data_IF_326581772421
#
_entry.id   IF_326581772421
#
_cell.length_a   1.000
_cell.length_b   1.000
_cell.length_c   1.000
_cell.angle_alpha   90.00
_cell.angle_beta   90.00
_cell.angle_gamma   90.00
#
_symmetry.space_group_name_H-M   'P 1'
#
loop_
_entity.id
_entity.type
_entity.pdbx_description
1 polymer ?
#
# COMPACT_ATOMS: atom_id res chain seq x y z
N UNK A 1 -26.44 9.84 -39.78
CA UNK A 1 -26.28 8.60 -38.47
C UNK A 1 -25.56 9.21 -37.98
N UNK A 2 -25.35 9.98 -36.72
CA UNK A 2 -23.75 10.11 -36.26
C UNK A 2 -24.01 9.11 -35.64
N UNK A 3 -22.03 8.37 -35.91
CA UNK A 3 -21.74 7.40 -35.08
C UNK A 3 -21.26 7.74 -33.63
N UNK A 4 -22.34 7.67 -32.12
CA UNK A 4 -21.86 7.95 -31.19
C UNK A 4 -20.52 7.06 -31.03
N UNK A 5 -19.79 6.83 -30.72
CA UNK A 5 -18.64 5.84 -30.50
C UNK A 5 -17.87 6.23 -28.98
N UNK A 6 -18.94 5.49 -27.69
CA UNK A 6 -18.31 5.76 -26.95
C UNK A 6 -16.97 5.96 -26.49
N UNK A 7 -15.95 6.03 -25.39
CA UNK A 7 -14.69 5.69 -25.75
C UNK A 7 -14.57 4.75 -24.20
N UNK A 8 -15.52 3.86 -24.35
CA UNK A 8 -14.94 2.46 -23.32
C UNK A 8 -13.90 1.71 -24.06
N UNK A 9 -12.51 2.27 -24.16
CA UNK A 9 -11.42 1.73 -24.53
C UNK A 9 -11.23 0.32 -23.58
N UNK A 10 -11.52 -0.49 -24.69
CA UNK A 10 -10.57 -1.80 -24.85
C UNK A 10 -9.50 -1.88 -23.48
N UNK A 11 -10.45 -2.60 -22.28
CA UNK A 11 -9.03 -2.55 -21.32
C UNK A 11 -9.54 -3.99 -20.96
N UNK A 12 -8.36 -4.74 -21.21
CA UNK A 12 -8.29 -6.22 -21.01
C UNK A 12 -8.42 -6.63 -19.84
N UNK A 13 -9.42 -7.42 -19.75
CA UNK A 13 -10.11 -8.80 -18.75
C UNK A 13 -9.06 -8.87 -17.49
N UNK A 14 -7.66 -8.56 -17.38
CA UNK A 14 -6.17 -8.83 -16.43
C UNK A 14 -6.69 -7.83 -15.83
N UNK A 15 -6.64 -6.40 -17.29
CA UNK A 15 -6.34 -5.16 -16.27
C UNK A 15 -7.59 -4.84 -15.43
N UNK A 16 -9.29 -5.07 -15.60
CA UNK A 16 -10.02 -4.72 -15.32
C UNK A 16 -10.51 -5.61 -13.68
N UNK A 17 -10.10 -6.92 -13.38
CA UNK A 17 -9.91 -7.66 -12.51
C UNK A 17 -8.51 -7.23 -11.28
N UNK A 18 -7.22 -6.61 -11.89
CA UNK A 18 -6.58 -5.95 -11.12
C UNK A 18 -6.87 -4.75 -11.02
N UNK A 19 -7.64 -3.53 -11.86
CA UNK A 19 -8.09 -2.51 -11.22
C UNK A 19 -9.57 -2.79 -10.10
N UNK A 20 -10.21 -3.59 -10.23
CA UNK A 20 -11.13 -4.56 -8.99
C UNK A 20 -10.36 -4.54 -7.74
N UNK A 21 -9.25 -5.56 -8.06
CA UNK A 21 -8.65 -5.70 -6.58
C UNK A 21 -7.63 -4.74 -5.81
N UNK A 22 -7.47 -3.58 -6.78
CA UNK A 22 -6.72 -2.07 -6.87
C UNK A 22 -7.90 -0.84 -6.41
N UNK A 23 -9.20 -1.51 -6.09
CA UNK A 23 -10.65 -0.25 -5.98
C UNK A 23 -10.43 0.61 -4.53
N UNK A 24 -10.52 1.80 -4.44
CA UNK A 24 -10.06 2.56 -3.48
C UNK A 24 -10.40 1.92 -2.24
N UNK A 25 -11.72 1.04 -1.84
CA UNK A 25 -12.19 0.82 -0.74
C UNK A 25 -11.49 -0.34 0.11
N UNK A 26 -10.68 -1.08 -0.65
CA UNK A 26 -9.42 -2.43 -0.68
C UNK A 26 -8.36 -1.18 -0.44
N UNK A 27 -7.94 -0.66 -0.72
CA UNK A 27 -6.31 0.11 -1.27
C UNK A 27 -5.82 0.58 0.08
N UNK A 28 -6.97 1.24 0.82
CA UNK A 28 -6.69 1.97 1.86
C UNK A 28 -6.67 1.52 3.41
N UNK A 29 -7.34 0.37 3.35
CA UNK A 29 -7.89 -0.67 4.22
C UNK A 29 -6.33 -1.27 4.24
N UNK A 30 -6.34 -2.03 3.44
CA UNK A 30 -4.34 -2.74 2.73
C UNK A 30 -3.16 -2.01 3.52
N UNK A 31 -3.10 -0.66 3.00
CA UNK A 31 -2.23 0.28 3.44
C UNK A 31 -2.05 0.31 4.73
N UNK A 32 -3.11 0.67 5.48
CA UNK A 32 -3.39 1.10 7.02
C UNK A 32 -3.27 0.01 7.89
N UNK A 33 -3.27 -1.61 7.72
CA UNK A 33 -2.86 -2.47 7.91
C UNK A 33 -1.40 -2.87 7.87
N UNK A 34 -0.72 -2.48 6.71
CA UNK A 34 0.45 -2.44 6.31
C UNK A 34 1.36 -2.08 7.33
N UNK A 35 0.61 -0.71 7.53
CA UNK A 35 1.31 0.28 8.34
C UNK A 35 1.41 -0.31 9.81
N UNK A 36 0.40 -0.31 10.10
CA UNK A 36 0.03 -1.09 11.12
C UNK A 36 0.77 -2.34 11.61
N UNK A 37 1.01 -2.88 10.99
CA UNK A 37 1.97 -4.20 10.86
C UNK A 37 3.14 -4.35 10.91
N UNK A 38 3.95 -2.93 9.96
CA UNK A 38 5.23 -2.40 10.12
C UNK A 38 5.64 -2.12 11.59
N UNK A 39 4.57 -1.11 12.26
CA UNK A 39 4.75 -0.48 13.60
C UNK A 39 5.01 -1.91 14.27
N UNK A 40 4.29 -2.74 14.48
CA UNK A 40 4.41 -3.85 15.40
C UNK A 40 5.47 -4.45 15.12
N UNK A 41 6.08 -4.74 14.18
CA UNK A 41 7.22 -5.16 13.91
C UNK A 41 8.43 -4.96 14.70
N UNK A 42 8.37 -3.43 14.23
CA UNK A 42 9.32 -2.14 14.76
C UNK A 42 9.19 -2.44 16.27
N UNK A 43 8.49 -2.34 16.82
CA UNK A 43 7.75 -2.37 18.42
C UNK A 43 8.71 -3.88 19.04
N UNK A 44 8.27 -4.71 17.89
CA UNK A 44 8.42 -6.03 18.66
C UNK A 44 9.79 -6.57 18.31
N UNK A 45 10.64 -5.57 17.31
CA UNK A 45 12.27 -5.97 17.32
C UNK A 45 12.97 -4.75 18.11
N UNK A 46 11.81 -3.84 18.53
CA UNK A 46 12.71 -2.89 19.68
C UNK A 46 12.92 -3.79 21.31
N UNK A 47 11.70 -4.30 21.52
CA UNK A 47 12.04 -5.43 22.48
C UNK A 47 12.69 -6.25 22.68
N UNK A 48 13.03 -6.89 21.92
CA UNK A 48 13.53 -8.02 21.52
C UNK A 48 15.17 -7.17 21.30
N UNK A 49 15.51 -6.11 20.92
CA UNK A 49 16.76 -5.52 20.82
C UNK A 49 17.10 -4.99 22.47
N UNK A 50 16.06 -4.86 23.14
CA UNK A 50 16.39 -4.30 24.42
C UNK A 50 16.92 -5.58 24.87
N UNK A 51 16.11 -6.76 24.92
CA UNK A 51 16.36 -8.06 25.90
C UNK A 51 17.91 -8.64 25.33
N UNK A 52 17.99 -8.39 23.73
CA UNK A 52 19.51 -8.69 23.71
C UNK A 52 20.57 -7.88 24.41
N UNK A 53 20.41 -6.86 24.21
CA UNK A 53 21.35 -5.72 25.08
C UNK A 53 21.32 -6.55 26.69
N UNK A 54 20.12 -6.94 27.25
CA UNK A 54 20.17 -7.40 28.89
C UNK A 54 20.57 -8.51 29.20
N UNK A 55 20.82 -9.54 28.21
CA UNK A 55 21.29 -10.56 27.92
C UNK A 55 22.87 -11.04 27.66
N UNK A 56 23.55 -9.31 27.30
CA UNK A 56 24.47 -9.51 26.79
C UNK A 56 25.34 -10.55 26.03
N UNK A 57 24.33 -11.35 25.59
CA UNK A 57 24.86 -12.20 24.02
C UNK A 57 25.13 -11.66 22.70
N UNK A 58 26.47 -11.49 22.36
CA UNK A 58 26.71 -10.46 21.40
C UNK A 58 26.16 -11.31 20.04
N UNK A 59 25.72 -12.49 19.92
CA UNK A 59 25.81 -12.79 18.55
C UNK A 59 24.10 -13.09 18.46
N UNK A 60 23.52 -12.71 19.29
CA UNK A 60 21.71 -12.68 19.98
C UNK A 60 21.80 -11.51 18.74
N UNK A 61 22.59 -10.28 19.86
CA UNK A 61 22.60 -9.22 19.07
C UNK A 61 22.84 -8.78 17.89
N UNK A 62 23.72 -9.23 17.37
CA UNK A 62 23.92 -9.26 15.49
C UNK A 62 22.91 -9.85 15.00
N UNK A 63 22.32 -10.68 15.65
CA UNK A 63 21.08 -11.35 14.90
C UNK A 63 19.83 -10.15 14.72
N UNK A 64 19.79 -9.75 15.96
CA UNK A 64 18.76 -8.87 15.71
C UNK A 64 18.65 -7.43 15.49
N UNK A 65 19.68 -7.01 15.00
CA UNK A 65 20.50 -5.85 14.44
C UNK A 65 20.45 -5.87 12.98
N UNK A 66 20.56 -7.10 12.68
CA UNK A 66 20.80 -7.74 11.00
C UNK A 66 18.96 -7.41 10.58
N UNK A 67 18.22 -8.08 11.94
CA UNK A 67 16.50 -8.48 11.03
C UNK A 67 15.87 -6.84 11.13
N UNK A 68 16.66 -5.90 12.42
CA UNK A 68 16.46 -4.46 11.96
C UNK A 68 16.83 -3.96 10.61
N UNK A 69 17.97 -4.04 10.17
CA UNK A 69 18.50 -3.77 8.47
C UNK A 69 17.51 -3.94 7.70
N UNK A 70 17.27 -5.47 7.67
CA UNK A 70 16.35 -6.23 6.43
C UNK A 70 14.71 -5.39 7.12
N UNK A 71 14.34 -5.40 8.34
CA UNK A 71 12.85 -4.65 7.99
C UNK A 71 13.06 -2.65 7.87
N UNK A 72 13.81 -2.79 8.12
CA UNK A 72 13.80 -1.07 7.19
C UNK A 72 13.88 -0.99 5.81
N UNK A 73 14.87 -2.18 5.68
CA UNK A 73 15.07 -1.92 4.25
C UNK A 73 13.84 -2.30 2.87
N UNK A 74 13.08 -3.38 3.65
CA UNK A 74 11.77 -3.60 3.21
C UNK A 74 10.52 -2.92 3.05
N UNK A 75 10.52 -1.64 4.61
CA UNK A 75 10.20 -0.80 4.44
C UNK A 75 10.33 0.18 3.71
N UNK A 76 11.65 0.73 3.38
CA UNK A 76 11.81 1.86 2.34
C UNK A 76 11.45 0.95 1.06
N UNK A 77 12.02 -0.27 0.49
CA UNK A 77 11.10 -0.51 -0.90
C UNK A 77 10.07 -0.71 -1.04
N UNK A 78 9.88 -0.98 -0.21
CA UNK A 78 7.99 -1.21 -0.26
C UNK A 78 7.25 0.19 -0.57
N UNK A 79 7.72 1.40 0.25
CA UNK A 79 7.36 2.67 0.35
C UNK A 79 7.64 3.50 -0.87
N UNK A 80 8.54 2.48 -1.62
CA UNK A 80 9.53 3.46 -3.10
C UNK A 80 8.37 2.89 -4.15
N UNK A 81 8.14 1.47 -3.67
CA UNK A 81 7.58 0.77 -4.69
C UNK A 81 5.98 1.53 -4.98
N UNK A 82 5.43 1.75 -3.67
CA UNK A 82 4.14 2.61 -3.77
C UNK A 82 3.97 4.08 -4.12
N UNK A 83 5.11 4.81 -3.68
CA UNK A 83 5.07 6.01 -4.15
C UNK A 83 5.82 5.95 -5.85
N UNK A 84 5.70 4.68 -6.55
CA UNK A 84 6.11 4.93 -8.09
C UNK A 84 4.89 3.91 -8.71
N UNK A 85 4.15 3.24 -8.01
CA UNK A 85 2.89 2.80 -8.70
C UNK A 85 1.78 3.87 -8.51
N UNK A 86 1.76 4.46 -7.24
CA UNK A 86 0.38 5.08 -6.86
C UNK A 86 -0.67 4.16 -6.55
N UNK A 87 -0.98 4.82 -5.06
CA UNK A 87 -2.27 4.12 -4.36
C UNK A 87 -3.08 5.20 -5.09
N UNK A 88 -3.40 4.47 -6.12
CA UNK A 88 -4.89 5.01 -7.35
C UNK A 88 -5.30 5.75 -6.32
N UNK A 89 -5.48 7.12 -6.68
CA UNK A 89 -6.29 8.50 -5.59
C UNK A 89 -7.20 8.60 -6.05
N UNK A 90 -8.22 8.74 -4.86
CA UNK A 90 -9.46 8.11 -4.82
C UNK A 90 -10.67 9.28 -6.32
N UNK A 91 -9.90 10.59 -6.29
CA UNK A 91 -10.29 11.26 -7.26
C UNK A 91 -10.58 10.20 -8.73
N UNK A 92 -9.47 9.89 -8.92
CA UNK A 92 -9.41 9.25 -10.10
C UNK A 92 -10.65 8.03 -10.57
N UNK A 93 -10.70 7.18 -8.92
CA UNK A 93 -11.96 6.37 -9.35
C UNK A 93 -12.66 6.99 -9.72
N UNK A 94 -13.22 8.28 -8.13
CA UNK A 94 -14.97 8.84 -8.64
C UNK A 94 -14.90 9.61 -9.99
N UNK A 95 -13.88 9.85 -10.54
CA UNK A 95 -14.38 10.17 -11.97
C UNK A 95 -14.51 9.23 -13.01
N UNK A 96 -13.84 8.37 -12.89
CA UNK A 96 -14.12 7.09 -13.88
C UNK A 96 -15.15 6.40 -13.44
N UNK A 97 -16.01 6.55 -12.15
CA UNK A 97 -17.10 5.92 -12.22
C UNK A 97 -18.20 6.65 -12.05
N UNK A 98 -18.03 8.13 -12.56
CA UNK A 98 -18.74 8.77 -12.89
C UNK A 98 -19.91 9.33 -11.56
N UNK A 99 -18.91 8.91 -10.76
CA UNK A 99 -19.37 9.24 -9.08
C UNK A 99 -19.73 10.55 -8.59
N UNK A 100 -19.23 11.35 -9.18
CA UNK A 100 -19.27 13.04 -8.79
C UNK A 100 -20.72 13.17 -8.90
N UNK A 101 -21.18 14.24 -7.50
CA UNK A 101 -22.44 14.53 -8.05
C UNK A 101 -22.09 15.34 -8.77
N UNK A 102 -23.03 15.42 -10.28
CA UNK A 102 -23.41 16.60 -10.87
C UNK A 102 -24.16 17.17 -10.36
N UNK A 103 -24.13 18.44 -9.57
CA UNK A 103 -24.34 19.78 -9.18
C UNK A 103 -25.58 20.13 -10.57
N UNK A 104 -26.45 19.34 -10.69
CA UNK A 104 -27.60 19.10 -11.63
C UNK A 104 -28.60 20.16 -10.68
N UNK A 105 -28.65 20.67 -10.01
CA UNK A 105 -29.25 21.85 -8.69
C UNK A 105 -29.68 23.68 -9.57
N UNK A 106 -30.73 23.21 -11.05
CA UNK A 106 -31.32 24.68 -11.37
C UNK A 106 -30.16 25.87 -10.70
#
# INVERSE_FOLDING_TARGET
>A
MENKQSPAANVSPATAVVLGALAPGVNGATWNTLKSTFVMLGLCLAVMLGLTFSSGDSLLMLHVAFLVVIAVSLFLLLNWFLAQTGLVTIERQMQELDLMPNDHSR
#
